data_IF_661376324198
#
_entry.id   IF_661376324198
#
_cell.length_a   1.000
_cell.length_b   1.000
_cell.length_c   1.000
_cell.angle_alpha   90.00
_cell.angle_beta   90.00
_cell.angle_gamma   90.00
#
_symmetry.space_group_name_H-M   'P 1'
#
loop_
_entity.id
_entity.type
_entity.pdbx_description
1 polymer ?
#
# COMPACT_ATOMS: atom_id res chain seq x y z
N UNK A 1 -5.88 -36.74 77.01
CA UNK A 1 -6.79 -35.17 76.70
C UNK A 1 -7.94 -35.80 75.80
N UNK A 2 -9.17 -35.81 75.83
CA UNK A 2 -9.97 -35.94 74.61
C UNK A 2 -10.12 -35.07 73.90
N UNK A 3 -11.15 -34.75 72.67
CA UNK A 3 -11.52 -35.52 71.65
C UNK A 3 -11.08 -35.86 70.82
N UNK A 4 -10.99 -36.86 69.25
CA UNK A 4 -12.16 -37.33 68.56
C UNK A 4 -12.94 -36.22 67.27
N UNK A 5 -12.93 -36.65 65.99
CA UNK A 5 -13.95 -36.88 65.30
C UNK A 5 -13.80 -36.58 64.15
N UNK A 6 -14.11 -37.53 62.99
CA UNK A 6 -14.60 -37.12 61.86
C UNK A 6 -16.19 -37.96 61.60
N UNK A 7 -16.84 -37.98 60.65
CA UNK A 7 -16.27 -37.33 59.03
C UNK A 7 -17.98 -36.46 58.71
N UNK A 8 -17.78 -35.64 57.49
CA UNK A 8 -19.39 -35.87 56.82
C UNK A 8 -19.51 -35.64 55.30
N UNK A 9 -19.38 -35.98 54.11
CA UNK A 9 -19.34 -36.28 53.33
C UNK A 9 -21.12 -35.17 52.55
N UNK A 10 -21.09 -34.90 51.93
CA UNK A 10 -22.12 -34.58 50.74
C UNK A 10 -22.05 -33.97 49.89
N UNK A 11 -22.40 -34.60 48.37
CA UNK A 11 -22.82 -34.09 47.45
C UNK A 11 -23.38 -32.87 46.59
N UNK A 12 -23.57 -32.95 45.38
CA UNK A 12 -23.91 -32.04 44.48
C UNK A 12 -24.63 -30.79 44.45
N UNK A 13 -24.41 -30.05 43.43
CA UNK A 13 -25.07 -29.77 41.97
C UNK A 13 -26.11 -28.08 42.02
N UNK A 14 -25.97 -27.71 41.09
CA UNK A 14 -25.61 -27.32 39.45
C UNK A 14 -26.01 -26.26 39.23
N UNK A 15 -25.66 -25.20 38.69
CA UNK A 15 -26.69 -24.16 37.63
C UNK A 15 -26.56 -22.82 37.91
N UNK A 16 -26.06 -21.78 37.60
CA UNK A 16 -26.53 -20.60 36.87
C UNK A 16 -25.74 -19.50 36.40
N UNK A 17 -25.24 -20.02 35.12
CA UNK A 17 -25.73 -18.80 33.55
C UNK A 17 -25.30 -17.59 34.36
N UNK A 18 -24.94 -16.56 33.88
CA UNK A 18 -24.88 -15.44 34.12
C UNK A 18 -24.11 -14.68 33.37
N UNK A 19 -23.99 -14.44 31.70
CA UNK A 19 -23.44 -13.64 30.51
C UNK A 19 -23.74 -12.29 31.22
N UNK A 20 -22.69 -11.54 31.11
CA UNK A 20 -22.28 -10.24 31.34
C UNK A 20 -21.65 -9.61 30.59
N UNK A 21 -21.94 -9.81 28.98
CA UNK A 21 -21.06 -9.09 28.14
C UNK A 21 -21.34 -7.52 28.93
N UNK A 22 -20.74 -6.95 29.55
CA UNK A 22 -20.61 -5.89 28.96
C UNK A 22 -20.04 -5.08 27.83
N UNK A 23 -20.34 -5.19 26.99
CA UNK A 23 -20.25 -4.53 25.94
C UNK A 23 -20.23 -3.13 26.26
N UNK A 24 -18.46 -2.70 26.38
CA UNK A 24 -18.11 -1.16 26.38
C UNK A 24 -18.16 -0.32 25.54
N UNK A 25 -18.70 0.54 24.94
CA UNK A 25 -19.44 1.60 24.14
C UNK A 25 -17.89 1.95 24.24
N UNK A 26 -16.74 1.54 23.55
CA UNK A 26 -15.68 2.04 23.05
C UNK A 26 -15.32 1.45 21.86
N UNK A 27 -16.16 1.91 20.93
CA UNK A 27 -16.66 1.90 19.12
C UNK A 27 -17.06 3.17 18.70
N UNK A 28 -16.46 4.23 18.36
CA UNK A 28 -16.38 5.72 18.15
C UNK A 28 -15.18 6.56 18.74
N UNK A 29 -14.16 6.15 18.43
CA UNK A 29 -12.75 7.40 18.72
C UNK A 29 -12.74 7.23 17.73
N UNK A 30 -12.18 8.86 17.43
CA UNK A 30 -12.26 9.26 15.97
C UNK A 30 -10.55 9.41 15.51
N UNK A 31 -10.54 9.42 13.99
CA UNK A 31 -9.12 9.50 13.07
C UNK A 31 -8.21 10.19 13.96
N UNK A 32 -7.58 9.24 14.57
CA UNK A 32 -6.26 9.91 15.05
C UNK A 32 -5.13 9.31 14.31
N UNK A 33 -4.22 9.99 13.59
CA UNK A 33 -3.52 9.76 12.65
C UNK A 33 -2.54 8.75 13.52
N UNK A 34 -1.94 7.56 12.70
CA UNK A 34 -0.95 6.69 13.35
C UNK A 34 0.55 7.22 13.84
N UNK A 35 0.50 6.84 14.85
CA UNK A 35 2.25 7.44 15.48
C UNK A 35 2.80 7.14 14.88
N UNK A 36 2.72 5.98 13.36
CA UNK A 36 3.62 5.01 12.78
C UNK A 36 5.03 6.09 12.28
N UNK A 37 5.98 6.83 12.58
CA UNK A 37 6.79 6.98 11.74
C UNK A 37 7.93 5.83 10.84
N UNK A 38 8.14 6.53 9.41
CA UNK A 38 9.39 5.26 9.06
C UNK A 38 10.50 6.15 9.55
N UNK A 39 11.46 5.56 9.70
CA UNK A 39 13.20 5.82 10.55
C UNK A 39 14.16 6.93 9.53
N UNK A 40 13.08 7.19 8.40
CA UNK A 40 13.20 8.71 7.32
C UNK A 40 12.91 9.58 7.66
N UNK A 41 11.43 9.37 7.77
CA UNK A 41 10.91 10.77 8.35
C UNK A 41 10.65 10.95 9.47
N UNK A 42 11.74 12.00 10.62
CA UNK A 42 11.17 12.74 11.78
C UNK A 42 10.00 13.59 11.50
N UNK A 43 9.26 13.75 12.63
CA UNK A 43 8.33 14.85 12.30
C UNK A 43 8.87 15.78 12.34
N UNK A 44 8.43 16.71 12.06
CA UNK A 44 8.46 18.55 11.64
C UNK A 44 7.61 18.97 13.12
N UNK A 45 8.39 20.09 13.86
CA UNK A 45 7.73 20.67 15.20
C UNK A 45 6.63 21.67 15.02
N UNK A 46 5.79 21.07 14.42
CA UNK A 46 4.47 21.83 14.17
C UNK A 46 3.47 20.84 14.45
N UNK A 47 2.15 21.69 15.06
CA UNK A 47 0.74 21.42 15.52
C UNK A 47 0.28 21.34 13.95
N UNK A 48 -0.11 20.50 13.47
CA UNK A 48 -1.28 20.45 11.93
C UNK A 48 -2.55 20.38 12.54
N UNK A 49 -3.02 21.85 12.24
CA UNK A 49 -4.52 21.67 12.63
C UNK A 49 -5.40 20.33 12.10
N UNK A 50 -6.03 19.57 12.99
CA UNK A 50 -7.54 19.18 12.48
C UNK A 50 -8.36 20.05 11.59
N UNK A 51 -8.59 19.67 10.31
CA UNK A 51 -9.87 20.15 9.40
C UNK A 51 -10.76 19.98 10.31
N UNK A 52 -11.61 21.55 10.97
CA UNK A 52 -12.72 21.59 11.65
C UNK A 52 -13.70 20.84 10.21
N UNK A 53 -14.43 19.95 10.39
CA UNK A 53 -15.97 19.51 10.00
C UNK A 53 -17.26 20.19 10.87
N UNK A 54 -17.67 21.22 10.24
CA UNK A 54 -18.46 22.05 10.30
C UNK A 54 -19.54 21.50 11.52
N UNK A 55 -19.81 22.06 12.79
CA UNK A 55 -21.18 21.75 13.14
C UNK A 55 -22.29 21.81 12.95
N UNK A 56 -23.24 20.33 13.28
CA UNK A 56 -24.80 20.08 12.27
C UNK A 56 -25.55 21.23 13.31
N UNK A 57 -26.53 21.84 12.53
CA UNK A 57 -27.38 23.02 12.83
C UNK A 57 -28.46 22.05 13.47
N UNK A 58 -28.99 22.67 14.39
CA UNK A 58 -30.08 22.08 14.99
C UNK A 58 -31.48 21.70 14.27
N UNK A 59 -32.29 20.90 14.38
CA UNK A 59 -33.33 20.34 13.96
C UNK A 59 -34.26 21.00 14.98
N UNK A 60 -35.59 21.56 14.19
CA UNK A 60 -36.80 21.66 14.75
C UNK A 60 -37.25 20.67 14.33
N UNK A 61 -38.16 20.45 15.35
CA UNK A 61 -39.88 19.32 15.23
C UNK A 61 -40.97 20.09 15.19
N UNK A 62 -41.80 19.86 14.08
CA UNK A 62 -43.18 19.55 14.69
C UNK A 62 -44.34 18.51 13.83
N UNK A 63 -45.53 18.15 14.21
CA UNK A 63 -46.43 17.41 15.02
C UNK A 63 -46.45 16.19 14.43
N UNK A 64 -47.25 14.66 14.69
CA UNK A 64 -47.51 13.95 14.83
C UNK A 64 -49.19 14.38 13.94
N UNK A 65 -49.45 13.34 12.92
CA UNK A 65 -50.42 13.06 12.60
C UNK A 65 -50.79 11.42 12.42
N UNK A 66 -51.60 11.04 13.30
CA UNK A 66 -51.83 9.55 12.78
C UNK A 66 -52.51 8.81 11.85
N UNK A 67 -52.08 8.00 10.54
CA UNK A 67 -53.00 7.21 10.07
C UNK A 67 -52.67 5.69 9.59
N UNK A 68 -53.38 4.62 10.37
CA UNK A 68 -53.67 3.39 10.64
C UNK A 68 -53.80 3.28 8.81
N UNK A 69 -53.38 2.24 8.77
CA UNK A 69 -53.83 1.19 7.65
C UNK A 69 -53.22 0.01 7.87
N UNK A 70 -53.55 -1.50 8.30
CA UNK A 70 -52.85 -2.68 8.27
C UNK A 70 -53.08 -3.19 7.02
N UNK A 71 -51.73 -4.01 6.47
CA UNK A 71 -51.54 -4.68 5.59
C UNK A 71 -50.34 -6.00 5.51
N UNK A 72 -51.03 -7.10 5.39
CA UNK A 72 -50.47 -8.21 5.80
C UNK A 72 -48.51 -8.09 5.33
N UNK A 73 -47.66 -8.34 5.65
CA UNK A 73 -46.45 -9.23 5.71
C UNK A 73 -46.03 -10.62 4.97
N UNK A 74 -45.67 -10.71 3.66
CA UNK A 74 -45.79 -11.72 3.11
C UNK A 74 -44.25 -12.32 2.85
N UNK A 75 -44.65 -13.35 3.54
CA UNK A 75 -42.95 -14.53 3.98
C UNK A 75 -42.18 -14.77 2.91
N UNK A 76 -41.22 -15.09 3.13
CA UNK A 76 -40.27 -15.46 1.94
C UNK A 76 -40.37 -17.12 1.80
N UNK A 77 -40.41 -17.59 0.55
CA UNK A 77 -40.97 -18.53 -0.46
C UNK A 77 -39.24 -19.13 -0.22
N UNK A 78 -39.45 -20.34 -0.15
CA UNK A 78 -38.30 -21.18 -0.27
C UNK A 78 -38.11 -22.03 -1.82
N UNK A 79 -36.55 -21.82 -2.00
CA UNK A 79 -36.14 -22.69 -3.76
C UNK A 79 -36.64 -24.09 -3.77
N UNK A 80 -36.80 -24.38 -5.14
CA UNK A 80 -37.37 -25.91 -5.34
C UNK A 80 -35.96 -25.93 -6.45
N UNK A 81 -35.58 -27.15 -6.56
CA UNK A 81 -34.84 -27.32 -7.79
C UNK A 81 -35.31 -27.98 -8.81
N UNK A 82 -34.91 -27.52 -9.96
CA UNK A 82 -35.23 -27.27 -11.89
C UNK A 82 -34.75 -28.86 -11.71
N UNK A 83 -35.47 -29.79 -12.81
CA UNK A 83 -34.80 -31.03 -13.20
C UNK A 83 -34.37 -30.73 -14.78
N UNK A 84 -33.55 -31.80 -14.81
CA UNK A 84 -32.64 -31.77 -15.85
C UNK A 84 -33.95 -32.74 -17.54
N UNK A 85 -33.32 -32.09 -18.69
CA UNK A 85 -33.00 -32.94 -19.84
C UNK A 85 -31.75 -33.67 -20.31
N UNK A 86 -31.72 -34.35 -20.84
CA UNK A 86 -30.60 -35.74 -21.03
C UNK A 86 -31.17 -35.76 -23.03
N UNK A 87 -29.76 -36.31 -23.37
CA UNK A 87 -30.04 -36.31 -25.30
C UNK A 87 -28.83 -35.88 -25.94
N UNK A 88 -27.58 -36.42 -26.03
CA UNK A 88 -26.23 -36.84 -26.64
C UNK A 88 -26.08 -36.10 -28.00
N UNK A 89 -24.88 -36.51 -28.66
CA UNK A 89 -23.97 -37.09 -28.47
C UNK A 89 -22.04 -36.29 -28.56
N UNK A 90 -21.01 -36.95 -28.26
CA UNK A 90 -20.15 -36.74 -28.12
C UNK A 90 -19.56 -36.67 -29.53
N UNK A 91 -18.71 -35.93 -30.30
CA UNK A 91 -16.55 -36.59 -30.86
C UNK A 91 -15.97 -35.86 -30.03
N UNK A 92 -15.16 -36.91 -30.25
CA UNK A 92 -14.07 -36.71 -30.07
C UNK A 92 -12.87 -36.01 -30.95
N UNK A 93 -12.27 -34.98 -31.03
CA UNK A 93 -11.29 -34.77 -31.57
C UNK A 93 -9.45 -34.07 -31.12
N UNK A 94 -8.32 -34.75 -31.35
CA UNK A 94 -7.36 -33.91 -30.99
C UNK A 94 -6.87 -32.84 -31.91
N UNK A 95 -5.82 -32.38 -31.04
CA UNK A 95 -5.46 -30.81 -31.86
C UNK A 95 -5.00 -30.74 -33.16
N UNK A 96 -5.13 -30.10 -33.83
CA UNK A 96 -5.03 -29.81 -34.92
C UNK A 96 -3.93 -28.24 -35.06
N UNK A 97 -2.91 -28.56 -35.08
CA UNK A 97 -1.39 -27.40 -35.16
C UNK A 97 -2.10 -26.66 -36.59
N UNK A 98 -2.20 -24.83 -36.42
CA UNK A 98 -2.38 -24.75 -38.09
C UNK A 98 -1.51 -23.31 -37.58
N UNK A 99 -0.03 -23.76 -38.66
CA UNK A 99 0.28 -22.65 -39.45
C UNK A 99 -0.15 -21.28 -39.43
N UNK A 100 0.69 -20.41 -39.25
CA UNK A 100 0.27 -19.11 -39.91
C UNK A 100 0.61 -19.14 -41.43
N UNK A 101 -0.12 -18.39 -42.11
CA UNK A 101 -0.14 -17.90 -43.52
C UNK A 101 0.72 -16.62 -43.18
N UNK A 102 1.71 -16.47 -44.18
CA UNK A 102 2.62 -14.98 -44.68
C UNK A 102 1.66 -14.12 -45.39
N UNK A 103 1.34 -13.13 -45.02
CA UNK A 103 0.58 -12.55 -45.39
C UNK A 103 1.46 -11.38 -46.63
N UNK A 104 0.96 -11.18 -47.89
CA UNK A 104 1.36 -10.77 -48.77
C UNK A 104 1.32 -8.96 -48.45
N UNK A 105 2.74 -8.28 -49.33
CA UNK A 105 2.72 -6.99 -49.75
C UNK A 105 1.98 -6.40 -50.89
N UNK A 106 1.48 -5.24 -50.32
CA UNK A 106 0.20 -4.51 -50.97
C UNK A 106 -0.41 -3.33 -50.34
N UNK A 107 0.44 -2.49 -50.94
CA UNK A 107 -0.35 -0.84 -50.87
C UNK A 107 -0.70 0.07 -49.66
N UNK A 108 0.25 1.19 -50.23
CA UNK A 108 0.46 2.26 -49.09
C UNK A 108 -0.85 3.06 -48.82
N UNK A 109 -1.35 3.49 -47.94
CA UNK A 109 -1.93 4.65 -47.51
C UNK A 109 -1.29 5.66 -47.38
N UNK A 110 -1.99 6.95 -47.38
CA UNK A 110 -1.34 7.81 -46.98
C UNK A 110 -0.65 8.18 -45.74
N UNK A 111 0.45 8.65 -45.03
CA UNK A 111 1.10 9.00 -43.85
C UNK A 111 0.24 9.68 -42.88
N UNK A 112 -0.64 9.29 -41.97
CA UNK A 112 -1.67 10.12 -40.85
C UNK A 112 -0.22 9.83 -39.38
N UNK A 113 0.26 10.58 -40.10
CA UNK A 113 1.36 10.14 -38.64
C UNK A 113 1.28 9.56 -37.48
N UNK A 114 1.83 8.47 -37.51
CA UNK A 114 1.56 7.62 -35.99
C UNK A 114 2.05 8.57 -35.09
N UNK A 115 1.45 9.70 -34.06
CA UNK A 115 1.95 9.91 -32.93
C UNK A 115 2.00 9.12 -31.87
N UNK A 116 3.92 8.93 -32.07
CA UNK A 116 4.17 7.83 -30.87
C UNK A 116 3.17 8.13 -29.70
N UNK A 117 3.04 7.78 -28.88
CA UNK A 117 2.99 8.05 -27.31
C UNK A 117 3.57 9.02 -27.01
N UNK A 118 3.15 10.69 -26.40
CA UNK A 118 4.28 11.21 -26.25
C UNK A 118 4.62 10.44 -24.78
N UNK A 119 5.85 10.62 -24.93
CA UNK A 119 6.51 10.16 -23.18
C UNK A 119 6.50 10.93 -22.53
N UNK A 120 6.05 11.12 -21.34
CA UNK A 120 5.98 12.16 -20.38
C UNK A 120 7.08 12.92 -20.15
N UNK A 121 7.11 13.99 -20.00
CA UNK A 121 8.38 14.49 -19.93
C UNK A 121 9.40 14.70 -18.45
N UNK A 122 10.88 14.44 -18.26
CA UNK A 122 11.65 13.90 -17.68
C UNK A 122 12.13 15.32 -16.98
N UNK A 123 11.96 15.92 -15.66
CA UNK A 123 12.58 17.08 -15.05
C UNK A 123 13.84 16.93 -14.86
N UNK A 124 14.60 17.40 -14.63
CA UNK A 124 15.63 17.30 -14.02
C UNK A 124 15.95 17.73 -12.29
N UNK A 125 16.42 17.29 -11.72
CA UNK A 125 16.71 17.27 -10.19
C UNK A 125 16.84 18.30 -9.46
N UNK A 126 16.10 19.28 -9.14
CA UNK A 126 16.96 20.38 -8.09
C UNK A 126 16.64 20.35 -6.79
N UNK A 127 16.61 19.35 -6.48
CA UNK A 127 16.59 18.99 -5.12
C UNK A 127 17.83 19.17 -4.14
N UNK A 128 17.85 20.01 -2.76
CA UNK A 128 18.88 20.26 -2.38
C UNK A 128 18.99 18.86 -0.80
N UNK A 129 19.90 18.95 0.06
CA UNK A 129 19.64 18.16 1.05
C UNK A 129 20.25 18.55 2.36
N UNK A 130 19.34 18.46 3.73
CA UNK A 130 19.82 19.19 4.92
C UNK A 130 21.64 18.24 4.81
N UNK A 131 21.38 16.95 5.14
CA UNK A 131 22.51 16.11 5.33
C UNK A 131 23.01 15.35 4.18
N UNK A 132 24.20 16.16 3.36
CA UNK A 132 24.26 15.75 2.00
C UNK A 132 25.53 14.75 2.12
N UNK A 133 25.49 13.68 1.74
CA UNK A 133 26.34 12.47 1.58
C UNK A 133 27.35 12.52 -0.22
N UNK A 134 28.14 12.35 0.58
CA UNK A 134 29.42 12.40 -0.93
C UNK A 134 29.45 10.43 -1.34
N UNK A 135 28.45 10.38 -2.29
CA UNK A 135 28.48 9.63 -2.95
C UNK A 135 29.57 9.12 -4.07
N UNK A 136 30.60 9.92 -4.16
CA UNK A 136 31.80 9.87 -5.31
C UNK A 136 31.16 9.18 -6.79
N UNK A 137 31.94 8.74 -7.72
CA UNK A 137 31.71 8.63 -8.46
C UNK A 137 30.01 7.54 -9.07
N UNK A 138 29.84 7.06 -7.68
CA UNK A 138 28.60 6.26 -7.65
C UNK A 138 27.31 7.93 -7.29
N UNK A 139 27.13 8.81 -7.50
CA UNK A 139 26.12 10.05 -7.08
C UNK A 139 24.58 9.21 -7.75
N UNK A 140 23.77 9.24 -6.85
CA UNK A 140 22.63 9.01 -7.55
C UNK A 140 22.15 10.86 -8.39
N UNK A 141 22.43 11.80 -8.26
CA UNK A 141 22.52 12.70 -9.62
C UNK A 141 22.64 12.81 -10.84
N UNK A 142 23.26 11.12 -11.04
CA UNK A 142 23.89 10.62 -12.32
C UNK A 142 23.01 9.97 -13.27
N UNK A 143 21.50 9.49 -12.06
CA UNK A 143 20.60 9.03 -12.47
C UNK A 143 19.52 9.55 -12.86
N UNK A 144 18.99 9.63 -13.99
CA UNK A 144 18.21 10.61 -14.99
C UNK A 144 16.71 10.97 -14.12
N UNK A 145 16.24 9.75 -13.34
CA UNK A 145 14.71 9.94 -12.79
C UNK A 145 14.97 9.39 -11.55
N UNK A 146 14.66 11.08 -10.85
CA UNK A 146 14.28 11.22 -9.52
C UNK A 146 12.99 11.37 -9.07
N UNK A 147 12.82 10.76 -7.94
CA UNK A 147 11.43 11.38 -7.47
C UNK A 147 11.37 10.92 -5.79
N UNK A 148 10.32 11.07 -5.19
CA UNK A 148 10.14 10.98 -3.64
C UNK A 148 9.26 10.15 -3.04
N UNK A 149 9.31 10.12 -1.88
CA UNK A 149 7.86 9.30 -1.28
C UNK A 149 7.44 10.13 0.20
N UNK A 150 6.44 10.35 0.15
CA UNK A 150 5.37 11.03 1.44
C UNK A 150 4.42 10.32 1.99
N UNK A 151 3.99 10.69 2.74
CA UNK A 151 3.11 10.80 4.01
C UNK A 151 2.29 11.88 4.52
N UNK A 152 1.40 11.54 5.48
CA UNK A 152 0.67 12.53 6.27
C UNK A 152 1.88 13.78 6.55
N UNK A 153 3.55 12.97 6.78
CA UNK A 153 4.22 13.46 7.55
C UNK A 153 4.55 14.92 7.03
N UNK A 154 4.32 14.86 5.35
CA UNK A 154 5.33 16.18 4.95
C UNK A 154 3.99 17.22 4.49
N UNK A 155 2.97 17.11 5.00
CA UNK A 155 1.74 18.19 5.59
C UNK A 155 1.17 18.56 4.11
N UNK A 156 0.94 19.98 3.88
CA UNK A 156 0.75 20.64 2.24
C UNK A 156 1.47 20.25 1.65
N UNK A 157 1.35 20.25 0.00
CA UNK A 157 2.29 19.72 -0.83
C UNK A 157 2.10 20.78 -2.39
N UNK A 158 2.60 21.52 -2.85
CA UNK A 158 3.04 21.97 -3.66
C UNK A 158 3.34 21.15 -5.14
N UNK A 159 2.27 20.65 -5.71
CA UNK A 159 2.65 19.20 -6.56
C UNK A 159 3.17 19.63 -8.08
N UNK A 160 2.65 21.05 -8.38
CA UNK A 160 3.10 21.52 -9.30
C UNK A 160 4.68 21.60 -9.36
N UNK A 161 4.72 22.64 -8.23
CA UNK A 161 6.37 22.94 -8.01
C UNK A 161 7.36 21.35 -7.61
N UNK A 162 6.69 20.50 -6.81
CA UNK A 162 7.63 19.74 -6.64
C UNK A 162 7.81 19.01 -8.12
N UNK A 163 6.85 18.48 -9.14
CA UNK A 163 7.46 18.23 -10.52
C UNK A 163 8.69 18.56 -10.99
N UNK A 164 8.08 20.48 -11.40
CA UNK A 164 8.98 21.20 -11.42
C UNK A 164 10.43 21.11 -11.28
N UNK A 165 10.13 20.64 -9.62
CA UNK A 165 11.81 20.67 -9.13
C UNK A 165 12.51 19.38 -9.16
N UNK A 166 11.96 18.17 -10.02
CA UNK A 166 11.77 16.86 -10.69
C UNK A 166 11.64 15.80 -9.70
N UNK A 167 10.66 15.74 -9.28
CA UNK A 167 9.98 14.56 -8.63
C UNK A 167 9.00 14.13 -9.87
N UNK A 168 9.31 13.01 -10.42
CA UNK A 168 9.11 12.02 -12.09
C UNK A 168 8.02 11.43 -11.17
N UNK A 169 8.07 10.54 -10.17
CA UNK A 169 7.17 9.77 -9.61
C UNK A 169 7.36 10.08 -8.16
N UNK A 170 5.98 9.69 -7.33
CA UNK A 170 6.24 9.62 -5.94
C UNK A 170 5.46 8.71 -5.39
N UNK A 171 5.68 7.76 -4.25
CA UNK A 171 5.24 6.64 -3.77
C UNK A 171 4.48 7.33 -2.78
N UNK A 172 3.39 7.15 -2.16
CA UNK A 172 2.39 7.64 -1.51
C UNK A 172 1.69 6.78 0.01
N UNK A 173 2.16 6.95 1.05
CA UNK A 173 1.47 6.27 2.27
C UNK A 173 0.63 6.49 1.98
N UNK A 174 -0.46 5.14 1.95
CA UNK A 174 -1.78 4.81 1.83
C UNK A 174 -2.05 4.00 2.98
N UNK A 175 -1.73 2.70 3.92
CA UNK A 175 -2.38 2.36 4.82
C UNK A 175 -0.76 1.86 5.76
N UNK A 176 -1.65 1.84 6.86
CA UNK A 176 -0.35 0.99 7.89
C UNK A 176 -1.53 0.05 8.88
N UNK A 177 -1.01 -1.00 9.33
CA UNK A 177 -1.74 -2.40 9.96
C UNK A 177 -2.91 -2.86 9.35
N UNK A 178 -4.00 -2.75 10.00
CA UNK A 178 -5.25 -3.76 9.20
C UNK A 178 -6.12 -2.25 9.28
N UNK A 179 -6.14 -1.34 9.73
CA UNK A 179 -6.77 -0.09 10.79
C UNK A 179 -6.49 1.21 9.93
N UNK A 180 -5.62 1.08 10.05
CA UNK A 180 -4.94 2.71 9.41
C UNK A 180 -4.99 2.91 7.95
N UNK A 181 -5.54 4.42 7.71
CA UNK A 181 -5.46 5.03 6.46
C UNK A 181 -5.00 6.03 6.89
N UNK A 182 -3.42 6.48 5.88
CA UNK A 182 -2.89 8.07 6.01
C UNK A 182 -4.15 8.79 5.85
N UNK A 183 -4.28 9.56 6.46
CA UNK A 183 -4.98 10.95 6.08
C UNK A 183 -5.29 12.17 5.16
N UNK A 184 -3.47 11.78 4.68
CA UNK A 184 -3.46 12.70 3.57
C UNK A 184 -3.38 11.67 2.28
N UNK A 185 -3.40 10.77 2.61
CA UNK A 185 -3.49 9.35 1.15
C UNK A 185 -4.54 10.03 -0.05
N UNK A 186 -5.79 10.09 -0.06
CA UNK A 186 -6.82 10.35 -0.76
C UNK A 186 -6.29 11.83 -1.38
N UNK A 187 -6.01 12.89 -0.68
CA UNK A 187 -5.33 14.11 -1.47
C UNK A 187 -3.91 13.83 -1.90
N UNK A 188 -3.31 13.45 -1.21
CA UNK A 188 -1.99 13.59 -2.39
C UNK A 188 -1.97 12.56 -3.06
N UNK A 189 -3.02 11.39 -3.51
CA UNK A 189 -3.41 10.49 -4.26
C UNK A 189 -3.38 11.47 -5.99
N UNK A 190 -4.74 12.00 -5.35
CA UNK A 190 -5.43 13.01 -6.42
C UNK A 190 -4.64 14.11 -7.11
N UNK A 191 -3.40 15.10 -6.18
CA UNK A 191 -2.77 15.74 -6.45
C UNK A 191 -1.45 15.52 -7.37
N UNK A 192 -0.97 14.66 -6.86
CA UNK A 192 0.29 14.21 -7.28
C UNK A 192 -0.49 13.46 -9.29
N UNK A 193 -1.51 13.01 -9.40
CA UNK A 193 -1.98 12.70 -10.43
C UNK A 193 -2.47 13.82 -11.56
N UNK A 194 -3.17 14.64 -10.69
CA UNK A 194 -3.59 16.47 -11.55
C UNK A 194 -1.79 17.10 -11.96
N UNK A 195 -0.96 16.89 -11.14
CA UNK A 195 0.33 17.73 -11.78
C UNK A 195 1.10 16.57 -12.63
N UNK A 196 0.46 15.40 -12.96
CA UNK A 196 1.73 14.48 -13.77
C UNK A 196 2.54 13.87 -13.28
N UNK A 197 2.44 13.32 -12.39
CA UNK A 197 3.63 12.45 -11.75
C UNK A 197 3.30 11.27 -11.64
N UNK A 198 3.93 10.43 -12.23
CA UNK A 198 3.60 8.98 -11.45
C UNK A 198 3.47 8.51 -10.44
N UNK A 199 2.72 7.60 -9.67
CA UNK A 199 2.14 7.65 -9.06
C UNK A 199 2.08 6.47 -8.50
N UNK A 200 2.41 6.28 -7.08
CA UNK A 200 2.04 4.26 -6.52
C UNK A 200 1.56 4.55 -4.91
N UNK A 201 1.10 3.85 -4.21
CA UNK A 201 0.74 3.89 -2.91
C UNK A 201 1.98 2.43 -2.11
N UNK A 202 2.06 3.15 -0.85
CA UNK A 202 2.70 2.03 -0.31
C UNK A 202 2.27 1.51 1.07
N UNK A 203 2.70 0.22 1.61
CA UNK A 203 2.10 -0.30 2.84
C UNK A 203 2.94 -0.36 3.89
N UNK A 204 3.06 0.54 5.21
CA UNK A 204 3.76 -0.14 6.33
C UNK A 204 3.65 -1.08 6.98
N UNK A 205 4.28 -2.10 7.09
CA UNK A 205 3.79 -3.49 7.68
C UNK A 205 3.87 -3.67 8.47
N UNK A 206 3.00 -3.83 9.74
CA UNK A 206 2.63 -4.63 10.75
C UNK A 206 2.68 -6.09 11.89
N UNK A 207 3.91 -6.35 12.32
CA UNK A 207 4.28 -7.91 12.31
C UNK A 207 3.26 -7.65 12.91
N UNK A 208 2.85 -7.63 13.98
CA UNK A 208 1.68 -7.76 15.20
C UNK A 208 0.15 -8.64 14.50
N UNK A 209 0.09 -8.06 13.28
CA UNK A 209 -1.30 -8.02 12.82
C UNK A 209 -1.16 -8.96 11.88
N UNK A 210 -2.52 -10.39 11.29
CA UNK A 210 -2.34 -11.11 9.91
C UNK A 210 -2.09 -10.19 9.10
N UNK A 211 -1.57 -10.53 8.21
CA UNK A 211 -0.82 -10.33 6.49
C UNK A 211 -2.17 -10.40 5.45
N UNK A 212 -2.89 -11.21 5.89
CA UNK A 212 -4.23 -11.58 5.03
C UNK A 212 -4.82 -9.89 5.52
N UNK A 213 -5.45 -9.44 6.60
CA UNK A 213 -6.04 -8.56 6.87
C UNK A 213 -5.42 -7.30 6.44
N UNK A 214 -3.87 -6.81 6.30
CA UNK A 214 -3.67 -5.83 6.11
C UNK A 214 -3.36 -5.79 4.58
N UNK A 215 -3.25 -6.55 3.39
CA UNK A 215 -3.41 -6.82 2.49
C UNK A 215 -5.30 -6.35 2.16
N UNK A 216 -6.04 -6.39 2.77
CA UNK A 216 -7.33 -6.64 2.30
C UNK A 216 -7.55 -5.35 2.54
N UNK A 217 -6.80 -4.53 4.09
CA UNK A 217 -7.20 -3.44 4.26
C UNK A 217 -6.32 -1.94 2.98
N UNK A 218 -5.08 -2.53 2.20
CA UNK A 218 -4.39 -2.00 1.63
C UNK A 218 -5.42 -1.75 0.55
N UNK A 219 -5.88 -2.67 -0.21
CA UNK A 219 -6.97 -3.04 -1.58
C UNK A 219 -8.09 -2.26 -1.21
N UNK A 220 -9.15 -2.35 0.03
CA UNK A 220 -9.93 -1.36 0.33
C UNK A 220 -9.55 0.00 -0.24
N UNK A 221 -8.49 0.59 0.13
CA UNK A 221 -7.90 1.74 0.15
C UNK A 221 -7.47 2.57 -0.75
N UNK A 222 -6.52 1.88 -1.23
CA UNK A 222 -6.08 2.23 -2.74
C UNK A 222 -6.81 1.85 -4.11
N UNK A 223 -7.08 2.60 -4.71
CA UNK A 223 -7.68 2.04 -6.21
C UNK A 223 -6.78 1.64 -7.16
N UNK A 224 -7.62 0.58 -7.80
CA UNK A 224 -6.47 0.25 -9.36
C UNK A 224 -6.76 1.30 -10.29
N UNK A 225 -6.05 1.80 -10.60
CA UNK A 225 -5.71 2.86 -11.72
C UNK A 225 -5.08 2.37 -12.66
N UNK A 226 -5.07 2.62 -13.86
CA UNK A 226 -4.52 2.37 -15.27
C UNK A 226 -3.43 3.11 -14.82
N UNK A 227 -2.16 3.21 -15.41
CA UNK A 227 -0.59 3.65 -15.25
C UNK A 227 0.04 3.91 -13.82
N UNK A 228 -1.05 3.63 -12.75
CA UNK A 228 -0.48 3.55 -11.32
C UNK A 228 1.08 2.87 -11.18
N UNK A 229 1.90 2.90 -10.48
CA UNK A 229 2.91 2.27 -10.18
C UNK A 229 2.63 1.00 -9.28
N UNK A 230 3.37 0.19 -9.64
CA UNK A 230 3.02 -1.34 -8.75
C UNK A 230 2.81 -0.77 -7.05
N UNK A 231 2.25 -1.65 -6.58
CA UNK A 231 2.09 -1.34 -5.11
C UNK A 231 3.59 -1.86 -4.21
N UNK A 232 3.44 -0.88 -3.11
CA UNK A 232 4.97 -1.24 -2.43
C UNK A 232 4.32 -1.72 -0.76
N UNK A 233 5.34 -2.91 -0.41
CA UNK A 233 5.42 -3.60 0.62
C UNK A 233 6.53 -2.31 1.48
N UNK A 234 6.01 -1.78 2.48
CA UNK A 234 7.42 -1.49 3.60
C UNK A 234 7.29 -2.33 4.72
N UNK A 235 9.11 -2.74 4.30
CA UNK A 235 8.91 -4.01 5.51
C UNK A 235 10.50 -3.33 6.17
N UNK A 236 10.19 -3.20 6.92
CA UNK A 236 11.18 -2.40 8.27
C UNK A 236 11.18 -2.69 9.64
N UNK A 237 12.28 -2.59 11.01
CA UNK A 237 12.20 -2.47 11.76
C UNK A 237 11.45 -1.12 12.61
N UNK A 238 10.71 -0.74 12.64
CA UNK A 238 10.47 0.09 13.23
C UNK A 238 10.50 0.21 15.07
N UNK A 239 11.75 1.00 15.44
CA UNK A 239 12.03 1.79 16.88
C UNK A 239 10.57 2.04 17.54
N UNK A 240 9.50 3.03 16.80
CA UNK A 240 8.56 3.76 17.67
C UNK A 240 7.23 2.72 17.51
N UNK A 241 7.23 1.80 16.59
CA UNK A 241 6.09 1.03 16.60
C UNK A 241 5.77 0.26 18.04
N UNK A 242 4.30 0.22 18.50
CA UNK A 242 4.09 -0.57 19.68
C UNK A 242 3.93 -1.86 19.41
N UNK A 243 4.42 -2.58 18.27
CA UNK A 243 4.43 -4.27 17.98
C UNK A 243 6.48 -4.31 18.32
N UNK A 244 6.29 -4.76 19.23
CA UNK A 244 7.74 -4.76 19.27
C UNK A 244 8.49 -6.38 19.20
N UNK A 245 7.50 -7.21 18.31
CA UNK A 245 7.90 -8.38 18.41
C UNK A 245 8.95 -8.83 16.98
N UNK A 246 10.12 -9.12 17.12
CA UNK A 246 10.59 -9.92 16.20
C UNK A 246 10.40 -11.13 15.57
N UNK A 247 9.74 -11.44 15.26
CA UNK A 247 9.63 -12.82 14.35
C UNK A 247 10.19 -13.61 13.80
N UNK A 248 10.25 -14.85 13.17
CA UNK A 248 11.80 -15.67 12.72
C UNK A 248 12.04 -15.04 11.49
N UNK A 249 13.07 -15.33 10.92
CA UNK A 249 13.13 -14.77 9.33
C UNK A 249 12.34 -15.60 8.19
N UNK A 250 11.78 -16.71 8.60
CA UNK A 250 11.10 -17.57 7.47
C UNK A 250 9.55 -17.26 8.03
N UNK A 251 9.06 -16.57 8.92
CA UNK A 251 7.48 -16.43 9.44
C UNK A 251 7.47 -14.87 9.02
N UNK A 252 8.56 -14.05 9.15
CA UNK A 252 8.76 -12.73 8.07
C UNK A 252 8.45 -12.89 6.54
N UNK A 253 9.24 -13.80 6.09
CA UNK A 253 8.90 -14.10 4.42
C UNK A 253 7.62 -14.72 4.32
N UNK A 254 7.02 -15.86 5.16
CA UNK A 254 5.68 -15.88 4.88
C UNK A 254 4.55 -14.79 5.05
N UNK A 255 4.61 -13.84 6.17
CA UNK A 255 3.74 -13.70 5.92
C UNK A 255 3.61 -11.90 4.78
N UNK A 256 4.98 -11.63 4.64
CA UNK A 256 5.40 -11.28 3.03
C UNK A 256 4.45 -11.92 2.18
N UNK A 257 4.94 -12.76 1.61
CA UNK A 257 4.58 -13.82 0.33
C UNK A 257 2.60 -13.77 0.42
N UNK A 258 2.26 -13.97 1.57
CA UNK A 258 0.46 -13.72 1.83
C UNK A 258 0.21 -12.44 1.54
N UNK A 259 0.54 -11.62 1.23
CA UNK A 259 0.38 -9.63 1.77
C UNK A 259 0.81 -9.60 0.00
N UNK A 260 1.94 -10.12 -0.52
CA UNK A 260 2.19 -9.87 -1.96
C UNK A 260 1.76 -10.28 -2.69
N UNK A 261 1.20 -11.84 -2.49
CA UNK A 261 0.47 -12.69 -3.54
C UNK A 261 -1.04 -11.80 -3.65
N UNK A 262 -1.74 -11.23 -2.41
CA UNK A 262 -3.21 -10.99 -2.75
C UNK A 262 -3.02 -9.63 -3.60
N UNK A 263 -1.99 -8.69 -3.26
CA UNK A 263 -1.99 -7.36 -3.70
C UNK A 263 -1.70 -7.74 -5.52
N UNK A 264 -0.76 -8.46 -6.14
CA UNK A 264 -0.28 -9.27 -6.87
C UNK A 264 -1.54 -9.83 -7.88
N UNK A 265 -2.55 -9.93 -7.54
CA UNK A 265 -3.86 -10.84 -7.93
C UNK A 265 -4.76 -9.63 -7.80
N UNK A 266 -4.76 -9.13 -7.11
CA UNK A 266 -5.97 -7.79 -7.17
C UNK A 266 -5.27 -6.58 -8.16
N UNK A 267 -3.96 -6.10 -7.78
CA UNK A 267 -3.95 -5.16 -9.16
C UNK A 267 -2.77 -5.48 -10.45
N UNK A 268 -2.95 -7.14 -10.64
CA UNK A 268 -2.03 -7.42 -11.75
C UNK A 268 -0.47 -7.22 -11.80
N UNK A 269 0.16 -6.22 -10.54
CA UNK A 269 1.19 -5.69 -11.18
C UNK A 269 2.09 -6.48 -9.72
N UNK A 270 3.68 -7.17 -9.76
CA UNK A 270 4.07 -7.55 -8.61
C UNK A 270 4.26 -6.61 -7.88
N UNK A 271 4.20 -6.87 -6.47
CA UNK A 271 4.42 -5.97 -5.66
C UNK A 271 6.02 -5.25 -5.62
N UNK A 272 6.42 -4.21 -4.94
CA UNK A 272 8.05 -3.94 -4.86
C UNK A 272 7.67 -4.20 -3.42
N UNK A 273 9.37 -4.15 -3.06
CA UNK A 273 9.62 -4.65 -1.46
C UNK A 273 10.71 -3.54 -1.43
N UNK A 274 10.16 -2.45 -0.37
CA UNK A 274 10.57 -1.55 0.13
C UNK A 274 11.36 -2.58 1.01
N UNK A 275 13.21 -1.64 1.78
CA UNK A 275 13.75 -2.24 3.10
C UNK A 275 14.75 -1.61 3.66
N UNK A 276 15.28 -1.67 4.78
CA UNK A 276 15.91 -0.91 5.50
C UNK A 276 17.57 -2.37 5.26
N UNK A 277 18.36 -1.75 5.74
CA UNK A 277 19.63 -2.12 5.91
C UNK A 277 19.61 -3.27 6.69
N UNK A 278 19.12 -3.25 7.97
CA UNK A 278 19.41 -3.99 8.85
C UNK A 278 17.93 -5.16 8.90
N UNK A 279 16.84 -4.73 8.56
CA UNK A 279 15.61 -5.78 8.03
C UNK A 279 16.30 -6.63 6.82
N UNK A 280 16.37 -6.00 6.17
CA UNK A 280 17.12 -7.11 4.92
C UNK A 280 18.54 -8.30 5.31
N UNK A 281 19.49 -7.66 5.87
CA UNK A 281 20.27 -8.49 6.35
C UNK A 281 19.99 -10.00 7.17
N UNK A 282 18.94 -9.22 7.55
CA UNK A 282 18.50 -10.65 9.17
C UNK A 282 17.14 -11.23 8.38
N UNK A 283 16.60 -10.84 6.99
CA UNK A 283 15.09 -11.35 6.86
C UNK A 283 15.25 -11.49 5.31
N UNK A 284 16.34 -11.06 3.85
CA UNK A 284 15.73 -10.83 3.27
C UNK A 284 17.07 -11.16 2.26
N UNK A 285 18.52 -11.18 2.54
CA UNK A 285 19.66 -11.62 2.13
C UNK A 285 19.65 -12.54 1.44
N UNK A 286 19.63 -13.33 -0.14
CA UNK A 286 19.63 -14.20 -1.10
C UNK A 286 17.92 -14.83 -0.73
N UNK A 287 17.11 -13.96 -0.55
CA UNK A 287 15.44 -14.32 -0.87
C UNK A 287 15.17 -13.66 -1.50
N UNK A 288 13.61 -13.74 -2.30
CA UNK A 288 12.67 -13.36 -2.73
C UNK A 288 13.45 -12.14 -4.14
N UNK A 289 14.19 -13.12 -4.55
CA UNK A 289 15.24 -12.85 -5.46
C UNK A 289 14.06 -12.44 -6.63
N UNK A 290 13.46 -13.04 -7.20
CA UNK A 290 12.38 -12.20 -8.44
C UNK A 290 11.67 -11.04 -8.03
N UNK A 291 11.56 -10.60 -6.41
CA UNK A 291 10.95 -9.16 -6.52
C UNK A 291 11.79 -8.31 -7.00
N UNK A 292 11.18 -7.02 -7.30
CA UNK A 292 11.57 -5.69 -7.36
C UNK A 292 12.06 -5.43 -6.22
N UNK A 293 13.17 -4.71 -6.11
CA UNK A 293 13.84 -3.76 -4.75
C UNK A 293 13.48 -2.51 -4.79
N UNK A 294 12.89 -1.46 -3.80
CA UNK A 294 13.36 -0.25 -3.18
C UNK A 294 14.04 -0.23 -2.35
N UNK A 295 16.02 -0.01 -2.43
CA UNK A 295 16.82 0.03 -1.00
C UNK A 295 16.52 1.47 -0.36
N UNK A 296 16.55 1.12 0.95
CA UNK A 296 16.82 2.57 1.58
C UNK A 296 18.92 2.23 1.66
N UNK A 297 19.40 3.56 1.54
CA UNK A 297 20.91 3.27 1.30
C UNK A 297 21.24 5.16 1.43
N UNK A 298 20.90 5.49 2.78
CA UNK A 298 21.25 6.86 2.56
C UNK A 298 22.55 7.72 3.20
N UNK A 299 23.31 6.66 3.35
CA UNK A 299 24.95 7.04 3.93
C UNK A 299 25.84 6.44 2.87
N UNK A 300 25.46 5.58 1.90
CA UNK A 300 26.23 4.70 1.13
C UNK A 300 25.58 4.40 -0.03
N UNK A 301 26.34 3.45 -1.53
CA UNK A 301 25.85 3.41 -2.50
C UNK A 301 25.25 2.09 -2.32
N UNK A 302 23.52 1.86 -3.02
CA UNK A 302 22.88 0.47 -2.59
C UNK A 302 24.33 -1.20 -2.78
N UNK A 303 25.15 -1.13 -3.82
CA UNK A 303 26.04 -1.73 -3.90
C UNK A 303 26.96 -2.34 -3.02
N UNK A 304 27.13 -1.42 -2.04
CA UNK A 304 28.08 -1.43 -0.79
C UNK A 304 27.61 -2.11 0.07
N UNK A 305 25.88 -1.60 0.29
CA UNK A 305 25.20 -1.81 1.77
C UNK A 305 23.89 -3.29 1.05
N UNK A 306 23.56 -3.41 0.01
CA UNK A 306 23.18 -4.64 -0.52
C UNK A 306 24.23 -5.52 -1.63
N UNK A 307 25.21 -6.15 -1.57
CA UNK A 307 25.97 -6.35 -2.84
C UNK A 307 25.25 -7.61 -3.51
N UNK A 308 25.04 -7.44 -4.50
CA UNK A 308 24.55 -8.05 -5.66
C UNK A 308 23.11 -8.05 -5.51
N UNK A 309 22.47 -7.16 -4.97
CA UNK A 309 20.81 -7.41 -4.96
C UNK A 309 20.68 -6.04 -6.09
N UNK A 310 20.32 -6.58 -6.86
CA UNK A 310 19.24 -5.67 -7.99
C UNK A 310 18.35 -5.00 -7.65
N UNK A 311 18.03 -3.76 -8.06
CA UNK A 311 17.16 -2.86 -7.26
C UNK A 311 16.46 -2.03 -8.39
N UNK A 312 15.20 -1.49 -8.53
CA UNK A 312 14.17 -0.73 -8.85
C UNK A 312 14.82 1.20 -8.71
N UNK A 313 14.51 0.80 -7.39
CA UNK A 313 14.59 2.54 -6.39
C UNK A 313 15.43 2.26 -5.81
N UNK A 314 16.39 3.84 -5.68
CA UNK A 314 16.90 3.90 -4.56
C UNK A 314 16.51 4.95 -3.26
N UNK A 315 16.19 5.05 -2.51
CA UNK A 315 16.09 5.57 -1.06
C UNK A 315 17.75 6.06 -0.87
N UNK A 316 17.77 7.56 -1.07
CA UNK A 316 19.51 8.21 -1.05
C UNK A 316 19.47 9.07 -0.21
N UNK A 317 18.56 10.04 0.55
CA UNK A 317 17.93 10.43 1.31
C UNK A 317 16.86 10.70 2.33
N UNK A 318 16.87 11.08 3.71
CA UNK A 318 15.86 10.98 4.65
C UNK A 318 16.06 12.80 5.22
N UNK A 319 16.78 13.40 4.71
CA UNK A 319 16.74 14.70 4.80
C UNK A 319 16.71 15.58 3.26
N UNK A 320 16.34 14.94 2.39
CA UNK A 320 15.99 16.13 1.42
C UNK A 320 15.06 17.34 1.50
N UNK A 321 15.29 18.46 0.87
CA UNK A 321 14.88 19.56 0.70
C UNK A 321 14.31 20.04 -0.77
N UNK A 322 13.23 20.41 -0.67
CA UNK A 322 12.49 21.21 -2.60
C UNK A 322 11.47 22.00 -2.25
N UNK A 323 11.83 23.18 -3.11
CA UNK A 323 10.64 24.16 -2.89
C UNK A 323 9.68 23.38 -3.43
N UNK A 324 8.21 23.47 -2.70
CA UNK A 324 6.79 23.19 -2.81
C UNK A 324 6.66 22.23 -1.44
N UNK A 325 7.41 21.83 -1.02
CA UNK A 325 7.49 20.58 0.52
C UNK A 325 7.79 21.33 1.03
N UNK A 326 7.57 22.06 2.50
CA UNK A 326 7.72 21.97 4.14
C UNK A 326 8.77 21.26 4.62
N UNK A 327 9.93 21.15 5.09
CA UNK A 327 10.50 20.64 5.77
C UNK A 327 11.18 19.28 4.94
N UNK A 328 11.51 18.09 5.82
CA UNK A 328 12.33 17.25 5.39
C UNK A 328 10.88 16.17 4.17
N UNK A 329 11.97 15.86 3.33
CA UNK A 329 11.59 14.52 2.00
C UNK A 329 12.03 13.97 1.88
N UNK A 330 11.38 12.39 1.98
CA UNK A 330 12.57 11.50 1.21
C UNK A 330 12.85 11.06 -0.24
N UNK A 331 14.14 11.45 -0.52
CA UNK A 331 14.57 11.30 -2.05
C UNK A 331 14.90 10.18 -2.67
N UNK A 332 14.66 9.88 -3.66
CA UNK A 332 14.48 8.46 -4.67
C UNK A 332 14.77 8.49 -5.93
N UNK A 333 15.67 7.69 -6.88
CA UNK A 333 15.91 7.43 -7.84
C UNK A 333 15.19 6.09 -8.87
N UNK A 334 15.15 6.06 -9.59
CA UNK A 334 14.98 5.07 -10.17
C UNK A 334 16.33 4.38 -11.32
N UNK A 335 16.63 3.22 -10.84
CA UNK A 335 17.17 2.10 -11.64
C UNK A 335 17.82 2.26 -13.17
N UNK A 336 18.26 3.53 -13.75
CA UNK A 336 18.08 3.85 -14.97
C UNK A 336 18.18 4.96 -16.30
N UNK A 337 18.31 5.06 -17.14
CA UNK A 337 18.32 6.36 -17.83
C UNK A 337 16.89 6.36 -17.81
N UNK A 338 16.46 7.76 -18.92
CA UNK A 338 15.22 7.76 -19.31
C UNK A 338 14.27 6.96 -20.04
N UNK A 339 14.78 6.25 -20.82
CA UNK A 339 14.37 5.24 -21.93
C UNK A 339 14.00 3.96 -20.64
N UNK A 340 14.78 3.83 -20.19
CA UNK A 340 14.77 2.36 -19.19
C UNK A 340 13.54 3.18 -18.18
N UNK A 341 13.54 3.89 -17.93
CA UNK A 341 12.35 4.57 -17.34
C UNK A 341 11.19 4.58 -17.85
N UNK A 342 10.62 4.62 -19.07
CA UNK A 342 9.55 5.10 -20.25
C UNK A 342 9.17 3.81 -20.59
N UNK A 343 10.26 2.53 -20.83
CA UNK A 343 9.88 1.16 -21.20
C UNK A 343 9.60 0.46 -19.95
N UNK A 344 9.91 1.01 -18.69
CA UNK A 344 9.58 0.16 -17.36
C UNK A 344 7.67 0.72 -16.65
N UNK A 345 7.49 1.87 -17.18
CA UNK A 345 6.47 2.37 -17.02
C UNK A 345 5.69 1.85 -17.61
N UNK A 346 5.56 1.75 -18.89
CA UNK A 346 4.86 1.23 -20.05
C UNK A 346 4.52 -0.07 -19.95
N UNK A 347 5.18 -0.87 -19.35
CA UNK A 347 5.33 -2.48 -18.85
C UNK A 347 4.25 -3.00 -17.90
N UNK A 348 3.67 -1.69 -17.19
CA UNK A 348 2.62 -1.51 -16.02
C UNK A 348 1.00 -1.69 -16.27
#
# INVERSE_FOLDING_TARGET
MRPSAVPAILLAALILSGCAASSGAEDVLGNVPSPETTNAIAQPSGLIPAAAVGDPAPQASPPQQALRWAGEVPEPQALVPADRPVGMPLPTDKPVALLMPSNPAGDAMPDVGTRSPTRGQIYGHRFRDAKPINFGSTSPRKLAVHGVDVSRWQGEIDWETLRRQGANFVYIKATDGGDHLDPMFKKNWRRAKEAGLKHGAYHFFYWCRTAGEQADWFIRNVPREANALPPVIDVEWNGESSCKRRISPARVREKMQVFMDKLERHYGQRPIIYTAPDFYRDNLKGQLLEYPFWLRSVAAHPSKVYPGRKWVFWQYSGSGLSEGVEGKIDLNVFNGNESDWHDWVASR
#
